data_IF_788476486942
#
_entry.id   IF_788476486942
#
_cell.length_a   1.000
_cell.length_b   1.000
_cell.length_c   1.000
_cell.angle_alpha   90.00
_cell.angle_beta   90.00
_cell.angle_gamma   90.00
#
_symmetry.space_group_name_H-M   'P 1'
#
loop_
_entity.id
_entity.type
_entity.pdbx_description
1 polymer ?
#
# COMPACT_ATOMS: atom_id res chain seq x y z
N UNK A 1 -2.99 6.26 -14.33
CA UNK A 1 -2.31 5.83 -13.20
C UNK A 1 -3.82 5.90 -12.20
N UNK A 2 -4.52 4.92 -11.58
CA UNK A 2 -5.49 5.21 -10.63
C UNK A 2 -5.64 5.77 -9.37
N UNK A 3 -6.41 6.20 -8.39
CA UNK A 3 -5.53 6.34 -7.33
C UNK A 3 -6.92 6.38 -6.61
N UNK A 4 -7.55 4.94 -5.51
CA UNK A 4 -8.77 5.18 -4.99
C UNK A 4 -8.58 5.45 -3.26
N UNK A 5 -9.13 6.39 -2.72
CA UNK A 5 -9.61 6.73 -0.91
C UNK A 5 -10.13 5.86 -0.37
N UNK A 6 -9.70 5.34 0.12
CA UNK A 6 -10.90 3.96 1.24
C UNK A 6 -10.94 5.05 2.07
N UNK A 7 -12.44 4.81 2.56
CA UNK A 7 -12.83 5.35 4.25
C UNK A 7 -12.55 4.08 5.06
N UNK A 8 -11.01 4.57 5.89
CA UNK A 8 -10.87 3.37 6.92
C UNK A 8 -11.33 3.93 8.42
N UNK A 9 -12.46 3.01 9.53
CA UNK A 9 -12.08 3.13 10.28
C UNK A 9 -10.68 2.25 11.14
N UNK A 10 -10.94 2.90 12.19
CA UNK A 10 -9.69 2.81 13.23
C UNK A 10 -8.89 1.06 13.32
N UNK A 11 -8.59 0.41 12.44
CA UNK A 11 -8.34 -1.25 12.60
C UNK A 11 -6.83 -1.50 11.91
N UNK A 12 -5.79 -0.67 11.65
CA UNK A 12 -4.67 -0.31 11.13
C UNK A 12 -3.44 -1.39 12.30
N UNK A 13 -3.79 -1.40 13.10
CA UNK A 13 -2.73 -2.19 14.57
C UNK A 13 -2.35 -3.78 13.96
N UNK A 14 -3.05 -3.95 13.43
CA UNK A 14 -2.65 -5.88 12.41
C UNK A 14 -1.46 -5.84 11.76
N UNK A 15 -1.28 -4.57 10.99
CA UNK A 15 -0.16 -5.49 9.85
C UNK A 15 1.76 -5.25 9.98
N UNK A 16 1.71 -4.28 11.36
CA UNK A 16 3.00 -4.05 11.68
C UNK A 16 3.51 -5.90 12.71
N UNK A 17 2.46 -6.84 12.91
CA UNK A 17 3.19 -7.77 13.82
C UNK A 17 3.09 -9.17 12.77
N UNK A 18 3.89 -10.05 12.66
CA UNK A 18 4.38 -11.57 11.69
C UNK A 18 2.73 -12.23 12.60
N UNK A 19 2.60 -13.75 12.02
CA UNK A 19 1.80 -14.38 12.48
C UNK A 19 2.00 -14.81 13.78
N UNK A 20 3.39 -14.81 14.27
CA UNK A 20 3.90 -15.20 15.93
C UNK A 20 3.78 -13.58 17.10
N UNK A 21 2.78 -12.81 16.45
CA UNK A 21 2.65 -11.64 17.02
C UNK A 21 4.47 -10.98 17.69
N UNK A 22 5.83 -11.30 16.68
CA UNK A 22 6.62 -10.62 16.90
C UNK A 22 6.75 -9.31 15.59
N UNK A 23 7.48 -8.46 16.13
CA UNK A 23 7.15 -6.91 14.74
C UNK A 23 7.82 -7.69 13.88
N UNK A 24 7.19 -7.23 12.92
CA UNK A 24 7.79 -7.45 11.25
C UNK A 24 8.93 -6.87 11.07
N UNK A 25 10.30 -7.45 10.68
CA UNK A 25 11.39 -6.70 9.83
C UNK A 25 11.22 -5.81 8.98
N UNK A 26 11.89 -4.55 9.29
CA UNK A 26 11.52 -3.29 7.71
C UNK A 26 12.37 -3.48 6.71
N UNK A 27 11.04 -3.41 5.69
CA UNK A 27 12.06 -3.49 4.27
C UNK A 27 12.18 -2.02 3.97
N UNK A 28 12.96 -1.29 2.88
CA UNK A 28 12.89 -0.38 2.56
C UNK A 28 13.27 -0.84 0.78
N UNK A 29 12.15 -0.58 -0.10
CA UNK A 29 12.32 -0.77 -1.08
C UNK A 29 11.83 0.29 -2.09
N UNK A 30 12.16 -0.13 -2.88
CA UNK A 30 11.82 1.24 -4.81
C UNK A 30 10.95 0.20 -5.42
N UNK A 31 9.65 0.46 -6.46
CA UNK A 31 8.87 0.17 -7.37
C UNK A 31 10.19 -0.04 -8.54
N UNK A 32 10.35 -1.57 -8.96
CA UNK A 32 11.59 -1.82 -10.14
C UNK A 32 10.72 -2.61 -11.30
N UNK A 33 9.29 -2.25 -11.08
CA UNK A 33 8.68 -2.70 -12.12
C UNK A 33 7.61 -1.62 -13.22
N UNK A 34 7.30 -1.74 -13.80
CA UNK A 34 6.16 -0.71 -14.77
C UNK A 34 5.28 -0.65 -14.16
N UNK A 35 4.46 -1.77 -13.64
CA UNK A 35 3.29 -2.34 -12.61
C UNK A 35 3.49 -2.39 -11.56
N UNK A 36 2.64 -2.04 -10.67
CA UNK A 36 2.66 -2.06 -9.55
C UNK A 36 1.09 -1.59 -8.91
N UNK A 37 0.33 -1.89 -7.70
CA UNK A 37 -0.19 -2.12 -7.05
C UNK A 37 -0.40 -2.02 -5.42
N UNK A 38 -0.49 -0.94 -4.34
CA UNK A 38 -0.06 -1.12 -3.04
C UNK A 38 -1.15 0.17 -2.49
N UNK A 39 -1.05 -0.14 -1.34
CA UNK A 39 -1.80 0.62 -0.27
C UNK A 39 -0.81 1.20 0.52
N UNK A 40 -0.90 2.58 0.88
CA UNK A 40 -0.54 3.53 1.31
C UNK A 40 -1.10 3.65 2.86
N UNK A 41 0.18 2.81 4.05
CA UNK A 41 -0.49 2.63 5.27
C UNK A 41 -0.09 3.80 6.25
N UNK A 42 0.45 4.86 6.02
CA UNK A 42 0.73 6.52 6.79
C UNK A 42 1.29 7.21 5.74
N UNK A 43 1.45 8.52 6.19
CA UNK A 43 1.77 9.44 5.41
C UNK A 43 3.15 9.62 5.52
N UNK A 44 3.65 9.93 4.18
CA UNK A 44 4.93 10.18 3.15
C UNK A 44 5.38 10.90 4.34
N UNK A 45 7.12 10.69 4.91
CA UNK A 45 7.77 11.32 5.03
C UNK A 45 9.13 12.40 4.31
N UNK A 46 8.93 12.91 4.39
CA UNK A 46 10.30 13.58 3.58
C UNK A 46 12.08 13.48 4.10
N UNK A 47 12.69 12.77 3.11
CA UNK A 47 13.85 12.60 3.62
C UNK A 47 14.81 13.68 2.83
N UNK A 48 16.26 13.42 2.98
CA UNK A 48 17.15 13.85 2.44
C UNK A 48 17.68 13.94 0.86
N UNK A 49 16.82 12.96 0.55
CA UNK A 49 17.15 12.44 -1.28
C UNK A 49 15.78 11.45 -1.57
N UNK A 50 14.99 11.27 -0.49
CA UNK A 50 13.61 10.90 -1.16
C UNK A 50 12.46 10.97 -0.16
N UNK A 51 11.42 10.94 -1.42
CA UNK A 51 9.94 10.63 0.06
C UNK A 51 9.77 9.27 0.34
N UNK A 52 9.32 8.72 1.68
CA UNK A 52 9.20 7.51 2.23
C UNK A 52 7.92 7.15 2.94
N UNK A 53 7.35 6.11 2.48
CA UNK A 53 5.64 5.81 3.14
C UNK A 53 5.70 4.57 3.12
N UNK A 54 5.33 3.92 4.62
CA UNK A 54 4.68 2.85 4.63
C UNK A 54 3.73 2.05 4.08
N UNK A 55 3.57 1.10 3.40
CA UNK A 55 2.96 0.33 2.36
C UNK A 55 2.80 -0.96 2.45
N UNK A 56 1.13 -1.88 2.10
CA UNK A 56 1.24 -3.02 2.08
C UNK A 56 1.37 -3.09 0.61
N UNK A 57 2.10 -4.09 -0.33
CA UNK A 57 2.50 -4.31 -1.64
C UNK A 57 1.28 -5.35 -2.00
N UNK A 58 0.66 -4.65 -2.98
CA UNK A 58 -0.37 -5.85 -3.34
C UNK A 58 0.13 -6.93 -4.64
N UNK A 59 0.77 -5.86 -5.76
CA UNK A 59 1.65 -6.42 -6.94
C UNK A 59 1.97 -5.45 -7.04
N UNK A 60 3.26 -6.48 -8.04
CA UNK A 60 4.63 -5.92 -8.24
C UNK A 60 5.88 -6.04 -8.11
N UNK A 61 7.31 -6.01 -8.88
CA UNK A 61 8.15 -6.09 -8.40
C UNK A 61 8.64 -5.09 -7.41
N UNK A 62 9.69 -5.39 -6.24
CA UNK A 62 10.48 -4.24 -5.56
C UNK A 62 12.19 -4.50 -5.57
N UNK A 63 12.61 -3.37 -5.21
CA UNK A 63 13.94 -3.29 -5.18
C UNK A 63 14.33 -3.27 -3.99
N UNK A 64 14.92 -3.46 -2.95
CA UNK A 64 15.90 -3.02 -1.97
C UNK A 64 17.20 -3.11 -2.08
N UNK A 65 17.49 -1.50 -2.13
CA UNK A 65 19.19 -1.34 -2.18
C UNK A 65 20.21 -1.58 -0.67
N UNK A 66 19.44 -2.22 0.27
CA UNK A 66 20.30 -3.03 1.52
C UNK A 66 20.88 -3.74 0.93
N UNK A 67 19.35 -4.88 0.44
CA UNK A 67 19.45 -6.53 0.64
C UNK A 67 20.06 -6.47 -1.20
N UNK A 68 20.31 -5.62 -1.98
CA UNK A 68 20.54 -5.81 -3.33
C UNK A 68 20.20 -6.83 -4.23
N UNK A 69 18.43 -7.28 -3.76
CA UNK A 69 17.79 -7.99 -4.13
C UNK A 69 16.30 -7.52 -4.33
N UNK A 70 15.95 -8.23 -6.00
CA UNK A 70 14.20 -7.54 -6.27
C UNK A 70 13.51 -9.11 -5.26
N UNK A 71 12.22 -7.80 -4.77
CA UNK A 71 11.19 -9.06 -4.18
C UNK A 71 10.00 -8.67 -4.42
N UNK A 72 9.22 -9.82 -4.75
CA UNK A 72 7.38 -10.13 -5.04
C UNK A 72 6.83 -9.21 -4.41
N UNK A 73 5.53 -9.16 -4.27
CA UNK A 73 4.50 -8.17 -3.16
C UNK A 73 4.68 -9.42 -2.39
N UNK A 74 4.17 -10.37 -2.73
CA UNK A 74 4.13 -12.06 -1.60
C UNK A 74 5.00 -12.19 -1.17
N UNK A 75 6.88 -11.90 -1.51
CA UNK A 75 7.47 -11.84 -0.24
C UNK A 75 7.18 -10.95 0.57
N UNK A 76 7.19 -9.55 0.31
CA UNK A 76 6.77 -8.82 1.20
C UNK A 76 5.90 -8.73 2.45
N UNK A 77 4.98 -9.46 2.20
CA UNK A 77 3.69 -9.38 3.03
C UNK A 77 4.54 -9.69 4.10
N UNK A 78 5.48 -10.56 4.57
CA UNK A 78 5.86 -11.03 5.86
C UNK A 78 6.99 -9.74 6.25
N UNK A 79 6.87 -8.75 5.83
CA UNK A 79 7.56 -7.52 5.84
C UNK A 79 7.04 -5.82 6.55
N UNK A 80 7.49 -5.31 7.13
CA UNK A 80 7.01 -3.98 7.20
C UNK A 80 7.45 -3.03 5.89
N UNK A 81 6.80 -2.83 4.87
CA UNK A 81 7.46 -2.05 4.10
C UNK A 81 7.18 -0.96 4.00
N UNK A 82 8.62 -0.15 3.61
CA UNK A 82 8.77 0.98 3.35
C UNK A 82 9.46 1.88 1.76
N UNK A 83 7.75 1.85 1.40
CA UNK A 83 8.45 2.42 -0.35
C UNK A 83 8.89 3.90 -0.40
N UNK A 84 10.11 3.91 -0.98
CA UNK A 84 10.72 4.86 -1.18
C UNK A 84 11.02 5.11 -2.48
N UNK A 85 10.83 6.50 -2.89
CA UNK A 85 10.02 7.32 -4.26
C UNK A 85 11.07 8.90 -4.29
N UNK A 86 11.47 8.67 -4.97
CA UNK A 86 12.41 10.00 -6.17
C UNK A 86 11.74 11.34 -5.40
N UNK A 87 12.72 12.35 -5.61
CA UNK A 87 11.44 13.72 -5.29
C UNK A 87 11.05 14.18 -6.28
N UNK A 88 11.41 14.32 -7.32
CA UNK A 88 10.74 14.62 -8.66
C UNK A 88 10.22 13.65 -9.27
N UNK A 89 9.36 12.60 -8.71
CA UNK A 89 8.75 11.42 -9.21
C UNK A 89 7.10 12.06 -9.11
N UNK A 90 6.52 11.92 -9.66
CA UNK A 90 4.70 12.48 -9.39
C UNK A 90 4.17 11.39 -8.08
N UNK A 91 4.67 10.22 -8.02
CA UNK A 91 4.29 9.47 -7.30
C UNK A 91 3.94 9.86 -5.76
N UNK A 92 5.10 10.85 -5.64
CA UNK A 92 5.16 12.01 -4.07
C UNK A 92 3.48 12.72 -3.80
N UNK A 93 2.70 12.76 -4.90
CA UNK A 93 1.69 13.45 -4.48
C UNK A 93 0.59 12.64 -4.26
N UNK A 94 0.96 11.02 -4.50
CA UNK A 94 -0.64 10.15 -3.97
C UNK A 94 0.01 9.01 -3.06
N UNK A 95 1.48 9.52 -2.26
CA UNK A 95 1.30 8.89 -1.05
C UNK A 95 0.91 9.18 0.30
N UNK A 96 -0.54 9.07 0.25
CA UNK A 96 -1.56 9.61 1.29
C UNK A 96 -2.16 8.44 2.00
N UNK A 97 -2.14 8.47 3.51
CA UNK A 97 -2.66 7.66 3.92
C UNK A 97 -4.32 7.32 3.14
N UNK A 98 -4.55 5.76 3.69
CA UNK A 98 -5.64 5.01 3.32
C UNK A 98 -6.18 5.22 1.63
N UNK A 99 -4.59 5.37 0.81
CA UNK A 99 -4.59 5.49 -0.48
C UNK A 99 -4.51 4.06 -1.12
N UNK A 100 -4.96 3.38 -2.24
CA UNK A 100 -4.29 2.64 -2.81
C UNK A 100 -3.92 3.36 -4.40
N UNK A 101 -2.75 2.66 -4.42
CA UNK A 101 -2.20 3.68 -5.82
C UNK A 101 -2.37 2.27 -6.77
N UNK A 102 -2.45 2.56 -8.60
CA UNK A 102 -2.12 1.55 -9.45
C UNK A 102 -1.69 1.91 -10.47
N UNK A 103 -0.34 1.87 -10.63
CA UNK A 103 0.69 2.00 -11.87
C UNK A 103 0.43 1.03 -12.91
N UNK A 104 0.95 1.84 -13.89
CA UNK A 104 0.97 0.75 -15.20
C UNK A 104 -0.13 0.03 -15.61
N UNK A 105 -1.13 0.35 -15.28
CA UNK A 105 -2.51 -0.16 -15.70
C UNK A 105 -2.69 0.86 -16.31
N UNK A 106 -3.82 0.70 -17.54
CA UNK A 106 -4.89 1.40 -17.84
C UNK A 106 -5.75 1.51 -17.49
N UNK A 107 -6.98 2.46 -17.14
CA UNK A 107 -8.29 2.63 -16.52
C UNK A 107 -9.66 1.80 -16.48
N UNK A 108 -9.19 1.29 -17.97
CA UNK A 108 -10.54 0.24 -18.59
C UNK A 108 -10.14 -1.44 -18.51
N UNK A 109 -8.88 -1.11 -17.64
CA UNK A 109 -8.63 -2.69 -17.16
C UNK A 109 -8.48 -2.98 -15.56
N UNK A 110 -9.26 -1.77 -14.80
CA UNK A 110 -8.99 -1.69 -13.46
C UNK A 110 -10.81 -1.90 -13.37
N UNK A 111 -11.67 -2.96 -12.79
CA UNK A 111 -12.32 -3.05 -12.47
C UNK A 111 -12.33 -2.46 -10.94
N UNK A 112 -13.37 -1.67 -9.94
CA UNK A 112 -13.38 -1.26 -8.95
C UNK A 112 -14.70 -1.83 -8.88
N UNK A 113 -14.65 -2.86 -7.76
CA UNK A 113 -17.06 -3.45 -7.37
C UNK A 113 -16.40 -2.45 -6.06
N UNK A 114 -17.87 -1.91 -5.62
CA UNK A 114 -17.88 -1.29 -4.59
C UNK A 114 -19.40 -2.01 -3.80
N UNK A 115 -19.01 -3.03 -2.74
CA UNK A 115 -19.78 -3.76 -2.21
C UNK A 115 -20.48 -2.32 -1.25
N UNK A 116 -22.35 -2.51 -1.84
CA UNK A 116 -23.14 -1.33 -1.34
C UNK A 116 -23.60 -2.48 0.13
N UNK A 117 -23.08 -1.98 1.22
CA UNK A 117 -23.52 -2.49 2.74
C UNK A 117 -24.32 -2.61 2.45
N UNK A 118 -25.26 -4.44 2.79
CA UNK A 118 -26.67 -4.33 3.00
C UNK A 118 -27.49 -3.82 4.25
N UNK A 119 -27.67 -3.12 3.81
CA UNK A 119 -29.14 -2.55 4.99
C UNK A 119 -30.15 -3.22 5.06
N UNK A 120 -29.69 -5.01 5.52
CA UNK A 120 -30.39 -5.44 6.34
C UNK A 120 -30.73 -4.90 7.59
N UNK A 121 -31.75 -3.63 7.66
CA UNK A 121 -32.47 -3.25 8.80
C UNK A 121 -33.66 -4.14 9.18
N UNK A 122 -33.47 -5.30 9.63
CA UNK A 122 -34.68 -6.13 10.51
C UNK A 122 -34.86 -5.51 11.55
N UNK A 123 -36.07 -4.75 11.68
CA UNK A 123 -36.03 -3.64 12.93
C UNK A 123 -37.52 -3.77 13.17
N UNK A 124 -38.22 -5.29 13.83
CA UNK A 124 -39.39 -5.10 14.24
C UNK A 124 -39.24 -5.01 15.61
N UNK A 125 -39.87 -4.33 16.36
CA UNK A 125 -40.36 -4.20 17.51
C UNK A 125 -41.31 -3.02 18.11
N UNK A 126 -42.55 -3.37 18.52
CA UNK A 126 -43.42 -2.46 19.14
C UNK A 126 -44.30 -1.66 18.45
#
# INVERSE_FOLDING_TARGET
>A
MVVLKSRFDKRVKKDTFNKNGKRKEIKYVWVASNKAIFLVTAEAKESKYSYSAPIIPLHGIYYSSKDRKKYTAKELNDYFVVLNVRKDDQLVYYLKKGVVVIIGYSEDNVLIVYDEENGEGNGSDS
#
